data_IF_127523103705
#
_entry.id   IF_127523103705
#
_cell.length_a   1.000
_cell.length_b   1.000
_cell.length_c   1.000
_cell.angle_alpha   90.00
_cell.angle_beta   90.00
_cell.angle_gamma   90.00
#
_symmetry.space_group_name_H-M   'P 1'
#
loop_
_entity.id
_entity.type
_entity.pdbx_description
1 polymer ?
#
# COMPACT_ATOMS: atom_id res chain seq x y z
N UNK A 1 -2.76 18.41 8.35
CA UNK A 1 -3.75 17.48 8.24
C UNK A 1 -3.56 16.40 9.35
N UNK A 2 -2.43 15.94 9.88
CA UNK A 2 -2.15 14.69 10.87
C UNK A 2 -3.08 15.02 11.87
N UNK A 3 -2.34 15.67 12.70
CA UNK A 3 -2.98 16.99 13.40
C UNK A 3 -4.54 16.52 13.83
N UNK A 4 -4.85 16.76 12.60
CA UNK A 4 -6.67 16.97 12.79
C UNK A 4 -7.08 15.77 12.51
N UNK A 5 -6.37 15.04 11.83
CA UNK A 5 -7.06 13.77 12.35
C UNK A 5 -6.57 13.14 13.44
N UNK A 6 -5.72 13.28 14.63
CA UNK A 6 -5.40 12.81 15.31
C UNK A 6 -6.30 13.73 16.80
N UNK A 7 -6.60 14.78 16.72
CA UNK A 7 -7.84 15.55 17.19
C UNK A 7 -9.23 14.65 17.34
N UNK A 8 -9.71 14.24 15.83
CA UNK A 8 -10.96 13.67 16.23
C UNK A 8 -10.62 11.79 16.15
N UNK A 9 -9.77 11.66 16.56
CA UNK A 9 -9.49 9.88 16.66
C UNK A 9 -9.67 9.32 14.87
N UNK A 10 -8.71 9.73 14.48
CA UNK A 10 -8.77 9.54 12.91
C UNK A 10 -7.53 9.09 12.94
N UNK A 11 -7.68 7.82 11.75
CA UNK A 11 -6.35 6.91 11.01
C UNK A 11 -6.17 8.50 10.63
N UNK A 12 -4.44 8.34 10.63
CA UNK A 12 -4.01 9.17 9.32
C UNK A 12 -2.64 8.52 9.00
N UNK A 13 -2.62 8.33 7.22
CA UNK A 13 -1.86 7.27 6.58
C UNK A 13 -1.35 8.71 5.54
N UNK A 14 -0.39 9.30 5.93
CA UNK A 14 0.52 10.61 5.26
C UNK A 14 1.59 9.77 3.96
N UNK A 15 1.16 10.27 2.21
CA UNK A 15 2.26 9.88 1.70
C UNK A 15 3.42 10.85 1.98
N UNK A 16 4.72 9.85 1.39
CA UNK A 16 6.20 9.90 2.29
C UNK A 16 6.60 9.51 0.76
N UNK A 17 8.25 9.82 0.66
CA UNK A 17 9.05 9.60 -0.36
C UNK A 17 10.61 9.34 -0.01
N UNK A 18 10.63 10.19 1.03
CA UNK A 18 11.71 10.07 1.63
C UNK A 18 11.92 9.61 3.38
N UNK A 19 13.06 9.01 3.63
CA UNK A 19 13.29 8.81 5.09
C UNK A 19 12.84 9.82 5.99
N UNK A 20 12.98 11.51 5.69
CA UNK A 20 13.33 12.50 6.69
C UNK A 20 11.71 12.63 6.58
N UNK A 21 10.43 12.55 5.39
CA UNK A 21 9.38 12.47 5.73
C UNK A 21 8.98 11.73 6.57
N UNK A 22 9.20 10.38 6.22
CA UNK A 22 8.32 9.37 7.35
C UNK A 22 8.82 9.88 8.47
N UNK A 23 10.13 10.14 9.24
CA UNK A 23 10.08 10.81 10.90
C UNK A 23 9.50 11.41 10.69
N UNK A 24 9.61 12.57 10.12
CA UNK A 24 8.90 13.71 10.48
C UNK A 24 7.43 13.55 10.64
N UNK A 25 6.74 12.60 9.67
CA UNK A 25 5.17 12.32 9.22
C UNK A 25 4.77 11.45 10.58
N UNK A 26 5.45 10.54 11.37
CA UNK A 26 5.55 9.99 12.79
C UNK A 26 5.59 11.03 13.89
N UNK A 27 6.35 11.71 13.84
CA UNK A 27 6.63 12.92 14.83
C UNK A 27 5.18 13.39 15.02
N UNK A 28 4.59 14.01 13.42
CA UNK A 28 3.40 14.32 14.19
C UNK A 28 1.99 13.74 14.41
N UNK A 29 2.42 12.14 14.84
CA UNK A 29 0.99 10.86 14.89
C UNK A 29 0.65 10.78 14.07
N UNK A 30 1.29 10.47 12.54
CA UNK A 30 0.98 9.40 12.05
C UNK A 30 0.68 7.98 12.33
N UNK A 31 -0.01 7.31 11.66
CA UNK A 31 -0.55 5.95 12.58
C UNK A 31 0.07 4.85 10.96
N UNK A 32 0.23 4.95 9.97
CA UNK A 32 1.03 4.07 9.07
C UNK A 32 1.33 5.68 7.59
N UNK A 33 2.32 4.74 6.88
CA UNK A 33 2.87 5.85 6.04
C UNK A 33 2.82 5.34 4.87
N UNK A 34 2.24 5.71 3.92
CA UNK A 34 2.21 5.22 2.29
C UNK A 34 3.26 6.00 1.45
N UNK A 35 3.97 4.87 0.82
CA UNK A 35 5.36 4.96 0.07
C UNK A 35 4.53 5.40 -1.60
N UNK A 36 5.09 6.38 -1.86
CA UNK A 36 4.14 7.22 -3.25
C UNK A 36 5.17 7.74 -3.88
N UNK A 37 5.69 7.57 -4.84
CA UNK A 37 5.05 6.73 -6.09
C UNK A 37 5.58 5.13 -6.32
N UNK A 38 5.25 4.45 -5.52
CA UNK A 38 6.00 3.38 -5.00
C UNK A 38 6.84 1.93 -5.90
N UNK A 39 5.81 2.11 -7.33
CA UNK A 39 6.17 1.79 -8.42
C UNK A 39 7.40 2.26 -9.16
N UNK A 40 7.52 3.40 -9.09
CA UNK A 40 8.86 4.10 -9.95
C UNK A 40 9.71 3.82 -8.79
N UNK A 41 9.82 3.79 -7.53
CA UNK A 41 11.20 3.47 -6.51
C UNK A 41 11.28 2.19 -6.29
N UNK A 42 10.15 1.24 -6.67
CA UNK A 42 10.86 -0.15 -6.80
C UNK A 42 10.02 -0.59 -4.86
N UNK A 43 10.61 -2.06 -5.10
CA UNK A 43 10.43 -2.70 -3.68
C UNK A 43 12.00 -2.92 -2.90
N UNK A 44 12.75 -2.24 -3.72
CA UNK A 44 14.45 -2.21 -2.82
C UNK A 44 14.10 -0.93 -1.70
N UNK A 45 14.21 0.10 -2.44
CA UNK A 45 13.65 1.36 -1.95
C UNK A 45 13.16 0.99 -0.48
N UNK A 46 11.91 0.64 -0.86
CA UNK A 46 11.14 0.11 0.48
C UNK A 46 11.97 -0.61 1.56
N UNK A 47 12.62 -1.26 1.19
CA UNK A 47 13.58 -2.38 2.15
C UNK A 47 14.85 -1.72 3.01
N UNK A 48 14.90 -0.78 1.99
CA UNK A 48 16.01 0.52 2.16
C UNK A 48 15.65 1.12 3.34
N UNK A 49 14.51 1.84 2.95
CA UNK A 49 13.92 2.65 4.02
C UNK A 49 14.03 2.03 5.08
N UNK A 50 13.28 0.93 4.84
CA UNK A 50 12.49 0.07 6.18
C UNK A 50 13.74 -0.31 7.31
N UNK A 51 14.92 -0.46 6.87
CA UNK A 51 15.93 -1.35 7.35
C UNK A 51 16.54 -0.24 8.63
N UNK A 52 16.57 1.14 8.65
CA UNK A 52 16.97 1.80 9.88
C UNK A 52 15.11 2.45 10.61
N UNK A 53 14.43 2.34 9.96
CA UNK A 53 13.22 2.51 10.26
C UNK A 53 12.03 1.58 10.36
N UNK A 54 12.61 0.16 11.16
CA UNK A 54 11.61 -0.89 10.83
C UNK A 54 10.29 -1.09 11.92
N UNK A 55 10.68 0.03 13.32
CA UNK A 55 9.26 0.15 13.76
C UNK A 55 8.10 0.82 12.96
N UNK A 56 8.31 1.38 12.15
CA UNK A 56 7.69 2.50 11.12
C UNK A 56 6.50 1.30 10.55
N UNK A 57 5.14 1.47 10.46
CA UNK A 57 4.33 0.28 9.18
C UNK A 57 4.51 1.47 7.74
N UNK A 58 4.25 0.60 6.60
CA UNK A 58 4.41 0.81 5.64
C UNK A 58 3.73 0.32 4.52
N UNK A 59 2.16 1.28 3.50
CA UNK A 59 1.94 0.42 2.80
C UNK A 59 2.27 0.80 1.47
N UNK A 60 2.40 0.38 0.18
CA UNK A 60 3.06 0.85 -0.73
C UNK A 60 1.69 1.51 -1.68
N UNK A 61 2.20 2.51 -2.94
CA UNK A 61 0.69 2.62 -3.38
C UNK A 61 1.38 3.67 -4.45
N UNK A 62 1.00 3.62 -5.85
CA UNK A 62 1.16 3.88 -7.22
C UNK A 62 2.16 2.96 -7.86
N UNK A 63 1.34 2.52 -9.36
CA UNK A 63 2.00 1.60 -10.04
C UNK A 63 2.23 0.33 -9.62
N UNK A 64 1.21 -0.29 -8.51
CA UNK A 64 1.58 -1.47 -7.69
C UNK A 64 0.31 -2.10 -9.17
N UNK A 65 0.95 -3.51 -9.42
CA UNK A 65 0.27 -4.53 -9.99
C UNK A 65 0.79 -5.55 -9.41
N UNK A 66 -0.06 -7.04 -10.44
CA UNK A 66 0.29 -8.40 -10.11
C UNK A 66 1.62 -8.97 -10.74
N UNK A 67 2.80 -8.24 -11.30
CA UNK A 67 3.97 -9.00 -11.38
C UNK A 67 5.31 -8.24 -9.63
N UNK A 68 4.52 -6.92 -9.65
CA UNK A 68 5.37 -6.41 -8.31
C UNK A 68 4.77 -6.39 -7.08
N UNK A 69 3.41 -6.82 -6.57
CA UNK A 69 2.38 -6.79 -5.80
C UNK A 69 3.42 -7.32 -4.63
N UNK A 70 3.97 -8.94 -4.75
CA UNK A 70 4.32 -9.98 -4.08
C UNK A 70 5.97 -9.26 -3.54
N UNK A 71 6.51 -8.54 -4.23
CA UNK A 71 7.68 -8.30 -4.30
C UNK A 71 7.77 -6.80 -2.98
N UNK A 72 6.98 -5.97 -3.03
CA UNK A 72 6.26 -4.85 -2.52
C UNK A 72 6.54 -5.73 -0.93
N UNK A 73 4.91 -6.98 -0.50
CA UNK A 73 4.92 -7.81 0.48
C UNK A 73 6.36 -7.90 1.31
N UNK A 74 6.70 -8.59 0.53
CA UNK A 74 8.44 -9.28 1.13
C UNK A 74 9.71 -8.19 1.38
N UNK A 75 8.95 -7.23 0.80
CA UNK A 75 10.31 -6.24 1.18
C UNK A 75 9.78 -5.41 2.10
N UNK A 76 8.48 -5.78 2.89
CA UNK A 76 8.18 -5.52 3.84
C UNK A 76 7.08 -4.66 4.49
N UNK A 77 5.89 -4.36 3.15
CA UNK A 77 4.98 -3.18 2.93
C UNK A 77 3.90 -4.63 3.94
N UNK A 78 2.64 -3.37 4.81
CA UNK A 78 1.88 -4.22 5.51
C UNK A 78 0.77 -4.37 4.45
N UNK A 79 0.84 -3.76 3.42
CA UNK A 79 -0.62 -3.27 2.25
C UNK A 79 -0.16 -2.83 1.39
N UNK A 80 -1.08 -2.84 0.34
CA UNK A 80 -1.13 -2.33 -1.19
C UNK A 80 -2.11 -1.10 -1.47
N UNK A 81 -1.98 -0.21 -2.15
CA UNK A 81 -2.77 0.59 -2.64
C UNK A 81 -2.91 -0.10 -4.10
N UNK A 82 -3.83 -0.30 -4.61
CA UNK A 82 -3.89 -0.60 -6.25
C UNK A 82 -4.92 0.03 -6.68
N UNK A 83 -4.91 1.01 -7.95
CA UNK A 83 -5.76 1.27 -8.41
C UNK A 83 -5.63 1.34 -10.07
N UNK A 84 -5.34 1.73 -11.05
CA UNK A 84 -5.43 1.41 -12.19
C UNK A 84 -5.39 0.06 -12.81
N UNK A 85 -4.51 -0.68 -12.28
CA UNK A 85 -4.40 -2.08 -12.68
C UNK A 85 -5.40 -3.13 -12.41
N UNK A 86 -6.42 -2.60 -11.14
CA UNK A 86 -7.41 -3.16 -10.47
C UNK A 86 -8.81 -2.57 -11.29
N UNK A 87 -8.84 -1.14 -11.09
CA UNK A 87 -9.71 -0.66 -11.73
C UNK A 87 -9.51 0.55 -13.14
N UNK A 88 -9.67 -0.33 -13.87
CA UNK A 88 -9.45 0.48 -15.60
C UNK A 88 -10.91 0.69 -15.79
N UNK A 89 -10.43 2.28 -16.36
CA UNK A 89 -11.94 3.28 -16.26
C UNK A 89 -12.80 2.49 -17.83
N UNK A 90 -11.77 1.76 -18.54
CA UNK A 90 -12.62 1.62 -19.87
C UNK A 90 -13.58 -0.06 -19.61
N UNK A 91 -12.97 -0.69 -18.48
CA UNK A 91 -13.95 -1.94 -17.89
C UNK A 91 -15.16 -1.34 -17.35
N UNK A 92 -15.09 0.26 -17.08
CA UNK A 92 -15.80 0.87 -16.03
C UNK A 92 -17.27 0.88 -16.64
N UNK A 93 -16.13 2.07 -17.99
CA UNK A 93 -17.75 2.41 -18.95
C UNK A 93 -18.02 1.37 -19.54
N UNK A 94 -17.92 0.28 -19.83
CA UNK A 94 -18.41 -0.94 -20.35
C UNK A 94 -18.99 -1.58 -19.60
N UNK A 95 -19.25 -1.63 -18.09
CA UNK A 95 -19.81 -2.38 -17.45
C UNK A 95 -19.14 -3.87 -17.63
N UNK A 96 -17.89 -3.59 -17.56
CA UNK A 96 -17.51 -4.88 -17.25
C UNK A 96 -17.31 -5.71 -16.20
N UNK A 97 -17.96 -5.99 -15.15
CA UNK A 97 -18.06 -5.86 -13.74
C UNK A 97 -17.32 -7.63 -13.37
N UNK A 98 -17.75 -7.84 -14.26
CA UNK A 98 -17.17 -9.71 -14.12
C UNK A 98 -15.53 -9.81 -14.11
N UNK A 99 -15.35 -8.56 -15.03
CA UNK A 99 -13.67 -8.80 -15.31
C UNK A 99 -13.30 -7.70 -14.89
N UNK A 100 -13.64 -6.75 -13.68
CA UNK A 100 -12.94 -6.43 -12.87
C UNK A 100 -12.69 -7.23 -11.36
N UNK A 101 -14.19 -8.19 -10.95
CA UNK A 101 -13.93 -8.96 -10.11
C UNK A 101 -12.77 -10.00 -10.17
N UNK A 102 -12.78 -10.36 -11.80
CA UNK A 102 -11.33 -11.45 -12.10
C UNK A 102 -10.20 -11.50 -11.40
N UNK A 103 -9.80 -9.52 -11.73
CA UNK A 103 -8.90 -9.02 -11.12
C UNK A 103 -8.50 -8.84 -9.79
N UNK A 104 -9.53 -8.43 -9.19
CA UNK A 104 -9.89 -8.35 -7.86
C UNK A 104 -9.08 -9.55 -7.06
N UNK A 105 -10.18 -10.71 -7.59
CA UNK A 105 -9.63 -12.43 -6.92
C UNK A 105 -8.25 -12.42 -7.52
N UNK A 106 -7.60 -12.03 -8.73
CA UNK A 106 -6.22 -12.60 -8.47
C UNK A 106 -5.08 -11.96 -7.38
N UNK A 107 -5.65 -10.41 -7.54
CA UNK A 107 -4.99 -9.54 -6.14
C UNK A 107 -5.13 -10.49 -4.96
N UNK A 108 -6.32 -11.23 -4.30
CA UNK A 108 -6.65 -11.47 -3.43
C UNK A 108 -5.56 -12.70 -3.48
N UNK A 109 -5.96 -13.79 -4.44
CA UNK A 109 -5.13 -15.11 -4.54
C UNK A 109 -3.81 -14.77 -4.50
N UNK A 110 -2.90 -13.90 -5.37
CA UNK A 110 -1.64 -13.94 -5.07
C UNK A 110 -1.15 -13.43 -3.86
N UNK A 111 -1.75 -12.73 -2.51
CA UNK A 111 -1.19 -12.33 -1.35
C UNK A 111 -1.90 -13.26 -0.01
N UNK A 112 -2.75 -14.17 -0.61
CA UNK A 112 -3.01 -14.95 0.44
C UNK A 112 -2.42 -16.15 0.40
N UNK A 113 -1.70 -16.61 -0.49
CA UNK A 113 -0.62 -17.20 -0.65
C UNK A 113 0.25 -17.67 -0.26
N UNK A 114 0.70 -15.87 0.23
CA UNK A 114 1.61 -15.79 1.48
C UNK A 114 1.21 -15.84 2.78
N UNK A 115 0.25 -15.91 3.53
CA UNK A 115 0.03 -15.46 4.53
C UNK A 115 -0.73 -16.53 5.84
N UNK A 116 -0.08 -17.74 5.01
CA UNK A 116 -0.33 -19.50 5.77
C UNK A 116 0.95 -18.85 7.06
N UNK A 117 1.65 -17.92 7.20
CA UNK A 117 2.36 -18.08 8.91
C UNK A 117 2.20 -16.96 9.51
N UNK A 118 1.62 -15.73 9.19
CA UNK A 118 0.99 -14.33 10.13
C UNK A 118 -0.84 -13.77 9.87
N UNK A 119 -0.58 -13.71 10.65
CA UNK A 119 -2.55 -13.31 10.70
C UNK A 119 -2.22 -11.80 10.56
N UNK A 120 -2.55 -11.09 9.41
CA UNK A 120 -2.62 -9.65 8.87
C UNK A 120 -3.63 -9.65 8.16
N UNK A 121 -4.75 -9.09 8.47
CA UNK A 121 -5.87 -8.90 7.85
C UNK A 121 -5.40 -8.29 6.50
N UNK A 122 -5.23 -8.59 5.22
CA UNK A 122 -5.33 -7.78 4.08
C UNK A 122 -5.90 -6.53 4.08
N UNK A 123 -5.62 -5.72 3.77
CA UNK A 123 -6.12 -4.36 3.64
C UNK A 123 -6.23 -4.09 2.46
N UNK A 124 -6.94 -4.15 1.15
CA UNK A 124 -6.92 -3.64 -0.10
C UNK A 124 -7.21 -2.13 -0.24
N UNK A 125 -6.92 -1.22 -0.52
CA UNK A 125 -7.80 -0.41 -0.42
C UNK A 125 -7.29 0.19 -1.85
N UNK A 126 -8.28 0.49 -1.66
CA UNK A 126 -9.16 1.22 -3.22
C UNK A 126 -9.45 2.73 -3.55
N UNK A 127 -8.46 3.23 -3.99
CA UNK A 127 -8.75 4.76 -4.28
C UNK A 127 -9.37 5.09 -5.38
#
# INVERSE_FOLDING_TARGET
>A
MIKVCNRYGKVAIPGIMTPSEAVRAMELGADILKLFPAGELGPGYLKSIRSPLNHIEFIAVGGINLDNAKSFMKSGAIGLGIGDSLVDNSLVINSKFTELKKRANNFVQLLNYQNQSIFYKINIIVW
#
